data_IF_754193921090
#
_entry.id   IF_754193921090
#
_cell.length_a   1.000
_cell.length_b   1.000
_cell.length_c   1.000
_cell.angle_alpha   90.00
_cell.angle_beta   90.00
_cell.angle_gamma   90.00
#
_symmetry.space_group_name_H-M   'P 1'
#
loop_
_entity.id
_entity.type
_entity.pdbx_description
1 polymer ?
#
# COMPACT_ATOMS: atom_id res chain seq x y z
N UNK A 1 1.01 10.42 23.58
CA UNK A 1 0.76 9.71 24.46
C UNK A 1 1.17 7.85 24.01
N UNK A 2 2.31 7.44 24.32
CA UNK A 2 2.60 6.03 24.31
C UNK A 2 1.42 5.18 24.55
N UNK A 3 0.85 4.44 23.10
CA UNK A 3 -0.18 3.99 23.00
C UNK A 3 0.30 2.33 22.74
N UNK A 4 0.72 2.10 23.98
CA UNK A 4 1.24 0.44 23.82
C UNK A 4 0.28 -0.20 22.48
N UNK A 5 -1.05 -0.24 23.05
CA UNK A 5 -2.48 -0.83 22.14
C UNK A 5 -2.08 -1.01 20.40
N UNK A 6 -1.47 0.15 19.80
CA UNK A 6 -0.78 0.31 18.53
C UNK A 6 0.24 -0.45 17.97
N UNK A 7 0.99 -0.76 19.03
CA UNK A 7 1.95 -1.53 18.71
C UNK A 7 1.12 -2.94 19.28
N UNK A 8 0.23 -3.78 20.08
CA UNK A 8 -0.17 -4.83 19.50
C UNK A 8 -1.25 -5.22 18.36
N UNK A 9 -1.85 -4.03 17.93
CA UNK A 9 -2.50 -3.61 16.89
C UNK A 9 -1.59 -4.37 15.40
N UNK A 10 -0.24 -3.71 15.66
CA UNK A 10 0.28 -3.74 14.69
C UNK A 10 1.02 -5.62 14.40
N UNK A 11 1.27 -6.09 15.71
CA UNK A 11 1.54 -7.35 15.85
C UNK A 11 0.35 -8.51 15.21
N UNK A 12 -0.52 -8.10 15.55
CA UNK A 12 -1.85 -8.90 15.24
C UNK A 12 -1.98 -8.63 13.87
N UNK A 13 -1.82 -7.55 12.97
CA UNK A 13 -2.19 -7.79 11.99
C UNK A 13 -0.89 -8.26 10.81
N UNK A 14 0.20 -8.35 11.59
CA UNK A 14 1.43 -8.77 11.15
C UNK A 14 1.47 -10.39 10.81
N UNK A 15 0.71 -10.66 12.57
CA UNK A 15 1.02 -12.30 12.61
C UNK A 15 -0.06 -13.11 12.16
N UNK A 16 -1.26 -12.93 11.90
CA UNK A 16 -2.57 -13.18 11.76
C UNK A 16 -2.81 -14.28 12.38
N UNK A 17 -2.42 -15.35 12.06
CA UNK A 17 -3.45 -16.46 12.77
C UNK A 17 -2.08 -16.72 13.86
N UNK A 18 -1.17 -16.49 14.11
CA UNK A 18 -0.05 -16.27 15.30
C UNK A 18 0.78 -17.65 15.17
N UNK A 19 0.28 -19.16 14.37
CA UNK A 19 0.99 -19.95 14.47
C UNK A 19 2.55 -19.59 13.79
N UNK A 20 2.76 -19.15 12.67
CA UNK A 20 4.23 -18.81 12.69
C UNK A 20 5.28 -18.29 13.60
N UNK A 21 4.28 -17.39 14.33
CA UNK A 21 5.53 -16.62 15.59
C UNK A 21 5.52 -17.94 17.01
N UNK A 22 4.32 -18.39 17.20
CA UNK A 22 4.59 -19.65 18.12
C UNK A 22 5.26 -20.42 17.77
N UNK A 23 5.31 -21.05 16.90
CA UNK A 23 6.83 -22.09 16.45
C UNK A 23 8.13 -21.65 16.19
N UNK A 24 8.09 -19.62 15.72
CA UNK A 24 8.98 -19.42 15.91
C UNK A 24 9.81 -19.05 17.56
N UNK A 25 9.06 -18.78 18.11
CA UNK A 25 9.24 -18.79 19.83
C UNK A 25 9.74 -20.17 20.06
N UNK A 26 9.06 -21.54 19.87
CA UNK A 26 9.50 -22.40 19.93
C UNK A 26 10.99 -23.05 19.34
N UNK A 27 11.34 -22.45 18.41
CA UNK A 27 12.33 -22.94 17.49
C UNK A 27 13.53 -21.87 18.48
N UNK A 28 13.23 -20.70 18.87
CA UNK A 28 14.10 -19.88 19.98
C UNK A 28 14.43 -20.50 21.18
N UNK A 29 13.72 -21.14 22.00
CA UNK A 29 13.88 -22.41 23.08
C UNK A 29 14.88 -23.39 22.18
N UNK A 30 14.08 -23.93 21.43
CA UNK A 30 14.90 -25.28 21.25
C UNK A 30 16.88 -24.93 20.86
N UNK A 31 16.95 -24.03 20.09
CA UNK A 31 18.06 -22.96 19.63
C UNK A 31 18.91 -22.71 21.06
N UNK A 32 18.02 -22.10 22.37
CA UNK A 32 18.69 -21.86 23.41
C UNK A 32 19.28 -23.12 23.89
N UNK A 33 18.38 -24.67 23.86
CA UNK A 33 18.51 -25.89 24.76
C UNK A 33 19.59 -26.41 24.07
N UNK A 34 19.46 -26.55 22.37
CA UNK A 34 19.99 -27.68 21.84
C UNK A 34 21.46 -27.12 21.38
N UNK A 35 21.44 -25.82 21.05
CA UNK A 35 22.02 -25.34 19.85
C UNK A 35 23.89 -24.79 20.53
N UNK A 36 24.79 -26.06 20.15
CA UNK A 36 26.57 -25.64 20.89
C UNK A 36 26.63 -24.82 20.43
N UNK A 37 26.50 -24.12 18.91
CA UNK A 37 27.52 -23.11 18.18
C UNK A 37 26.27 -21.54 18.93
N UNK A 38 28.12 -20.97 19.44
CA UNK A 38 27.99 -19.74 19.96
C UNK A 38 27.19 -18.91 18.73
N UNK A 39 28.00 -18.88 17.52
CA UNK A 39 27.73 -17.95 16.40
C UNK A 39 26.30 -17.68 16.00
N UNK A 40 25.65 -18.78 16.13
CA UNK A 40 24.41 -19.67 15.56
C UNK A 40 23.58 -18.61 17.19
N UNK A 41 23.73 -18.89 18.24
CA UNK A 41 23.20 -18.34 19.39
C UNK A 41 22.86 -16.80 19.56
N UNK A 42 24.16 -16.82 19.19
CA UNK A 42 24.44 -14.61 19.24
C UNK A 42 23.22 -14.56 18.02
N UNK A 43 22.95 -14.90 16.47
CA UNK A 43 22.95 -14.25 15.71
C UNK A 43 21.48 -14.54 16.05
N UNK A 44 20.71 -15.64 16.05
CA UNK A 44 19.45 -16.58 15.91
C UNK A 44 18.82 -16.36 17.26
N UNK A 45 19.34 -16.28 18.41
CA UNK A 45 18.66 -16.20 19.44
C UNK A 45 18.49 -14.76 20.20
N UNK A 46 19.99 -13.85 20.51
CA UNK A 46 20.07 -12.96 21.20
C UNK A 46 19.72 -11.60 19.93
N UNK A 47 19.71 -11.81 18.68
CA UNK A 47 19.69 -10.89 17.78
C UNK A 47 17.88 -11.06 17.76
N UNK A 48 17.07 -12.09 17.38
CA UNK A 48 16.06 -11.69 17.42
C UNK A 48 15.37 -11.54 18.90
N UNK A 49 15.62 -12.27 20.17
CA UNK A 49 15.33 -11.15 21.40
C UNK A 49 15.38 -10.18 21.33
N UNK A 50 16.50 -9.26 21.06
CA UNK A 50 17.37 -8.02 20.54
C UNK A 50 15.79 -7.22 19.91
N UNK A 51 15.57 -8.16 18.70
CA UNK A 51 14.70 -7.07 17.80
C UNK A 51 13.48 -7.00 17.94
N UNK A 52 12.99 -8.09 18.72
CA UNK A 52 11.66 -7.99 19.55
C UNK A 52 11.68 -7.61 20.55
N UNK A 53 12.53 -7.02 21.22
CA UNK A 53 12.66 -6.24 22.90
C UNK A 53 12.05 -4.39 21.75
N UNK A 54 13.27 -4.10 21.11
CA UNK A 54 12.75 -3.04 20.04
C UNK A 54 11.73 -2.91 19.72
N UNK A 55 11.21 -3.86 18.93
CA UNK A 55 9.55 -3.71 18.22
C UNK A 55 8.89 -3.31 19.00
N UNK A 56 8.69 -4.05 20.64
CA UNK A 56 8.03 -3.86 21.04
C UNK A 56 8.11 -2.49 22.55
N UNK A 57 9.37 -2.09 22.24
CA UNK A 57 9.98 -0.96 22.89
C UNK A 57 8.81 0.56 22.71
N UNK A 58 8.06 0.99 23.35
CA UNK A 58 7.33 2.39 22.90
C UNK A 58 7.44 2.93 22.34
N UNK A 59 9.12 3.87 23.04
CA UNK A 59 10.43 4.65 22.31
C UNK A 59 10.62 4.36 20.71
N UNK A 60 11.16 3.22 20.56
CA UNK A 60 10.92 3.34 18.88
C UNK A 60 10.07 3.17 18.00
N UNK A 61 8.73 3.03 18.60
CA UNK A 61 7.57 2.95 17.97
C UNK A 61 7.30 4.38 17.59
N UNK A 62 7.43 5.48 18.86
CA UNK A 62 7.29 6.93 18.70
C UNK A 62 8.69 7.14 18.07
N UNK A 63 10.05 7.25 17.42
CA UNK A 63 11.05 7.50 16.72
C UNK A 63 10.57 7.31 15.63
N UNK A 64 10.05 5.88 15.19
CA UNK A 64 10.14 5.30 13.53
C UNK A 64 8.36 6.28 13.41
N UNK A 65 7.59 6.26 13.98
CA UNK A 65 6.34 7.23 13.60
C UNK A 65 6.91 8.54 13.22
N UNK A 66 7.46 9.35 13.92
CA UNK A 66 7.74 10.69 13.85
C UNK A 66 8.85 10.69 12.94
N UNK A 67 9.66 10.55 12.38
CA UNK A 67 10.60 10.00 11.41
C UNK A 67 10.41 9.47 10.22
N UNK A 68 9.74 8.24 10.01
CA UNK A 68 9.35 7.11 9.02
C UNK A 68 8.18 7.49 8.68
N UNK A 69 7.41 6.82 8.85
CA UNK A 69 5.61 6.90 8.72
C UNK A 69 5.10 5.56 9.41
N UNK A 70 3.83 6.19 10.07
CA UNK A 70 2.65 5.44 11.36
C UNK A 70 1.90 4.57 10.30
N UNK A 71 1.95 4.61 9.10
CA UNK A 71 1.34 2.92 8.40
C UNK A 71 2.32 2.25 8.44
N UNK A 72 3.63 2.17 8.22
CA UNK A 72 4.74 1.18 7.68
C UNK A 72 5.50 0.58 9.00
N UNK A 73 5.14 0.65 10.31
CA UNK A 73 5.62 0.58 11.52
C UNK A 73 5.34 -0.97 11.47
N UNK A 74 4.64 -2.31 11.09
CA UNK A 74 4.61 -3.26 10.78
C UNK A 74 5.57 -3.66 9.88
N UNK A 75 6.32 -3.10 9.08
CA UNK A 75 7.30 -3.66 8.31
C UNK A 75 8.97 -4.10 9.63
N UNK A 76 8.86 -3.48 10.57
CA UNK A 76 9.96 -3.53 11.69
C UNK A 76 9.98 -5.30 12.11
N UNK A 77 8.85 -5.69 11.66
CA UNK A 77 8.98 -7.28 11.97
C UNK A 77 9.27 -7.98 11.02
N UNK A 78 9.78 -7.39 9.60
CA UNK A 78 10.66 -8.11 8.62
C UNK A 78 11.98 -8.56 9.39
N UNK A 79 12.63 -7.28 10.15
CA UNK A 79 13.62 -7.63 10.62
C UNK A 79 13.66 -8.96 11.55
N UNK A 80 12.77 -9.73 11.95
CA UNK A 80 13.03 -10.69 12.55
C UNK A 80 13.31 -11.78 11.98
N UNK A 81 14.29 -12.60 11.91
CA UNK A 81 14.58 -13.67 11.48
C UNK A 81 13.48 -15.04 11.37
N UNK A 82 12.59 -14.81 11.43
CA UNK A 82 11.50 -15.82 11.59
C UNK A 82 11.59 -17.26 10.67
N UNK A 83 11.47 -16.93 9.30
CA UNK A 83 11.69 -17.94 8.58
C UNK A 83 12.98 -18.59 8.77
N UNK A 84 14.12 -17.93 9.01
CA UNK A 84 15.63 -18.56 8.78
C UNK A 84 15.90 -19.28 10.54
N UNK A 85 15.01 -18.87 11.21
CA UNK A 85 14.85 -20.01 12.62
C UNK A 85 14.28 -20.81 12.47
N UNK A 86 12.94 -20.82 11.60
CA UNK A 86 12.66 -22.46 11.55
C UNK A 86 13.36 -23.20 10.37
N UNK A 87 14.21 -22.62 9.46
CA UNK A 87 14.17 -23.16 8.64
C UNK A 87 15.43 -23.98 9.27
N UNK A 88 16.35 -23.02 10.20
CA UNK A 88 17.63 -23.79 10.71
C UNK A 88 17.26 -24.95 11.80
N UNK A 89 16.32 -24.81 12.81
CA UNK A 89 15.89 -25.74 13.33
C UNK A 89 15.01 -26.79 12.68
N UNK A 90 13.99 -26.81 11.66
CA UNK A 90 13.65 -27.93 10.67
C UNK A 90 14.72 -28.81 10.46
N UNK A 91 15.97 -28.02 9.40
CA UNK A 91 17.22 -29.02 9.00
C UNK A 91 17.53 -29.73 10.07
N UNK A 92 18.27 -29.16 11.64
CA UNK A 92 18.43 -29.88 12.37
C UNK A 92 17.60 -30.99 12.70
N UNK A 93 16.51 -30.89 13.20
CA UNK A 93 16.00 -32.23 13.61
C UNK A 93 15.46 -32.99 12.31
N UNK A 94 15.69 -32.38 10.80
CA UNK A 94 15.62 -33.48 9.64
C UNK A 94 16.52 -34.29 9.47
N UNK A 95 17.85 -34.03 10.16
CA UNK A 95 19.05 -34.41 9.65
C UNK A 95 18.69 -35.80 9.72
N UNK A 96 18.78 -36.75 11.08
CA UNK A 96 18.47 -37.89 11.38
C UNK A 96 16.82 -38.63 10.77
N UNK A 97 15.96 -37.95 10.46
CA UNK A 97 14.59 -38.18 10.06
C UNK A 97 14.31 -37.46 9.20
N UNK A 98 14.88 -38.03 8.22
CA UNK A 98 14.38 -37.35 7.05
C UNK A 98 13.01 -36.98 6.17
N UNK A 99 12.29 -38.60 6.52
CA UNK A 99 10.89 -38.39 5.85
C UNK A 99 9.83 -37.53 6.76
N UNK A 100 10.04 -38.28 8.03
CA UNK A 100 9.58 -37.55 9.04
C UNK A 100 9.46 -35.46 9.43
N UNK A 101 10.40 -35.42 9.05
CA UNK A 101 10.57 -34.24 9.03
C UNK A 101 10.23 -33.60 7.60
N UNK A 102 10.21 -34.19 6.59
CA UNK A 102 9.79 -33.72 6.03
C UNK A 102 7.71 -33.19 5.38
N UNK A 103 7.21 -34.40 6.42
CA UNK A 103 6.30 -34.73 6.63
C UNK A 103 5.76 -33.41 7.33
N UNK A 104 6.52 -33.33 8.85
CA UNK A 104 6.24 -32.35 9.53
C UNK A 104 6.07 -30.69 9.29
N UNK A 105 7.19 -30.48 8.29
CA UNK A 105 6.97 -29.12 7.56
C UNK A 105 6.29 -28.85 6.47
N UNK A 106 5.98 -30.52 5.77
CA UNK A 106 4.64 -29.60 5.12
C UNK A 106 3.20 -29.98 5.68
N UNK A 107 3.27 -30.05 6.56
CA UNK A 107 1.74 -30.21 7.81
C UNK A 107 1.89 -28.77 8.71
N UNK A 108 3.06 -28.16 8.50
CA UNK A 108 3.20 -26.90 9.14
C UNK A 108 3.01 -25.92 8.38
N UNK A 109 3.50 -26.37 6.95
CA UNK A 109 3.06 -25.23 5.84
C UNK A 109 1.47 -25.22 5.55
N UNK A 110 1.19 -26.32 5.29
CA UNK A 110 -0.80 -26.23 4.92
C UNK A 110 -1.43 -25.66 6.33
N UNK A 111 -1.18 -26.12 7.34
CA UNK A 111 -1.97 -25.49 8.48
C UNK A 111 -1.44 -23.92 9.23
N UNK A 112 -0.38 -23.50 8.65
CA UNK A 112 -0.13 -21.93 8.43
C UNK A 112 -0.04 -21.52 7.82
N UNK A 113 -0.26 -22.07 6.63
CA UNK A 113 -0.31 -21.18 5.10
C UNK A 113 -1.74 -21.44 5.40
N UNK A 114 -2.43 -19.99 4.48
CA UNK A 114 -3.77 -20.11 3.83
C UNK A 114 -3.25 -19.69 2.01
N UNK A 115 -4.08 -20.81 1.45
CA UNK A 115 -4.21 -20.52 -0.11
C UNK A 115 -5.34 -19.09 -0.72
N UNK A 116 -3.95 -18.10 -0.78
CA UNK A 116 -4.45 -16.20 -0.87
C UNK A 116 -5.33 -16.41 -1.96
N UNK A 117 -5.19 -17.19 -3.06
CA UNK A 117 -5.92 -17.21 -4.34
C UNK A 117 -7.66 -18.13 -3.91
N UNK A 118 -7.96 -18.57 -3.13
CA UNK A 118 -9.18 -18.87 -3.05
C UNK A 118 -10.00 -18.79 -1.44
N UNK A 119 -8.79 -18.14 -0.51
CA UNK A 119 -9.38 -17.51 0.37
C UNK A 119 -9.69 -15.82 0.57
N UNK A 120 -9.30 -15.43 -0.65
CA UNK A 120 -9.32 -13.73 -0.23
C UNK A 120 -10.16 -13.01 -1.69
N UNK A 121 -11.42 -12.83 -1.54
CA UNK A 121 -12.27 -12.05 -2.44
C UNK A 121 -11.05 -11.37 -3.47
N UNK A 122 -10.08 -10.47 -3.18
CA UNK A 122 -9.79 -9.80 -3.47
C UNK A 122 -8.34 -9.87 -4.29
N UNK A 123 -8.06 -10.95 -4.26
CA UNK A 123 -7.19 -11.86 -5.19
C UNK A 123 -7.69 -12.42 -6.03
N UNK A 124 -7.94 -12.34 -7.53
CA UNK A 124 -8.42 -12.49 -8.65
C UNK A 124 -7.13 -12.70 -9.31
N UNK A 125 -7.63 -13.25 -10.39
CA UNK A 125 -6.76 -13.76 -11.50
C UNK A 125 -6.28 -12.16 -12.38
N UNK A 126 -5.11 -11.40 -12.31
CA UNK A 126 -5.19 -10.30 -12.74
C UNK A 126 -5.36 -10.43 -14.81
N UNK A 127 -6.75 -9.64 -14.82
CA UNK A 127 -6.78 -9.21 -16.11
C UNK A 127 -5.92 -9.01 -17.18
N UNK A 128 -4.88 -8.26 -16.62
CA UNK A 128 -3.57 -7.97 -17.54
C UNK A 128 -2.22 -7.86 -16.45
N UNK A 129 -1.26 -7.65 -17.43
CA UNK A 129 0.35 -7.68 -16.56
C UNK A 129 0.47 -6.71 -15.64
N UNK A 130 0.20 -5.41 -15.72
CA UNK A 130 -0.18 -4.38 -14.92
C UNK A 130 -0.91 -4.78 -13.55
N UNK A 131 -1.90 -5.63 -13.83
CA UNK A 131 -2.88 -5.40 -12.95
C UNK A 131 -3.61 -4.59 -12.31
N UNK A 132 -3.65 -3.73 -12.97
CA UNK A 132 -3.96 -2.61 -12.83
C UNK A 132 -6.32 -2.67 -14.22
N UNK A 133 -7.03 -1.78 -13.31
CA UNK A 133 -8.35 -1.62 -14.10
C UNK A 133 -8.28 -1.56 -15.57
N UNK A 134 -8.48 -1.94 -16.51
CA UNK A 134 -8.34 -1.46 -17.69
C UNK A 134 -8.99 -0.46 -18.56
N UNK A 135 -10.39 0.39 -17.48
CA UNK A 135 -10.50 1.71 -18.12
C UNK A 135 -9.33 2.69 -17.81
N UNK A 136 -8.65 2.23 -16.41
CA UNK A 136 -7.97 3.26 -16.32
C UNK A 136 -6.61 3.33 -17.53
N UNK A 137 -6.29 1.92 -17.59
CA UNK A 137 -4.98 2.10 -19.40
C UNK A 137 -5.66 2.48 -20.23
N UNK A 138 -6.99 2.46 -20.90
CA UNK A 138 -7.70 2.61 -21.86
C UNK A 138 -7.62 4.37 -21.71
N UNK A 139 -7.76 5.31 -20.62
CA UNK A 139 -7.72 6.45 -19.78
C UNK A 139 -6.44 6.81 -20.28
N UNK A 140 -5.28 6.33 -19.81
CA UNK A 140 -3.84 7.05 -19.83
C UNK A 140 -3.36 7.01 -21.27
N UNK A 141 -3.93 5.67 -22.03
CA UNK A 141 -3.69 5.74 -23.63
C UNK A 141 -4.38 6.96 -24.43
N UNK A 142 -5.60 6.73 -24.31
CA UNK A 142 -6.39 7.97 -24.63
C UNK A 142 -5.31 9.25 -24.78
N UNK A 143 -5.18 9.99 -23.38
CA UNK A 143 -4.28 10.82 -23.26
C UNK A 143 -2.97 10.88 -24.13
N UNK A 144 -2.31 9.90 -23.96
CA UNK A 144 -1.11 9.76 -24.85
C UNK A 144 -1.60 10.28 -26.07
N UNK A 145 -2.52 9.14 -26.87
CA UNK A 145 -3.08 9.84 -28.11
C UNK A 145 -3.25 10.96 -28.51
N UNK A 146 -3.67 11.55 -27.50
CA UNK A 146 -4.50 13.19 -28.12
C UNK A 146 -3.41 13.95 -27.50
N UNK A 147 -2.18 14.54 -26.62
CA UNK A 147 -1.46 15.15 -26.59
C UNK A 147 0.09 14.31 -26.76
N UNK A 148 0.89 14.94 -27.60
CA UNK A 148 2.25 14.27 -27.30
C UNK A 148 3.23 15.02 -26.44
N UNK A 149 2.61 15.81 -26.19
CA UNK A 149 3.70 16.87 -25.04
C UNK A 149 3.25 16.35 -23.23
N UNK A 150 3.99 16.39 -22.56
CA UNK A 150 3.95 16.19 -20.73
C UNK A 150 2.47 17.36 -20.47
N UNK A 151 1.47 16.69 -19.94
CA UNK A 151 0.56 16.90 -19.67
C UNK A 151 -0.03 17.16 -18.19
N UNK A 152 -0.85 18.11 -17.85
CA UNK A 152 -0.92 18.24 -16.26
C UNK A 152 -2.96 17.77 -16.18
N UNK A 153 -3.06 16.37 -15.65
CA UNK A 153 -4.37 15.91 -15.63
C UNK A 153 -4.79 16.22 -14.21
N UNK A 154 -5.86 16.52 -13.65
CA UNK A 154 -6.53 16.36 -12.25
C UNK A 154 -7.91 14.81 -12.56
N UNK A 155 -7.44 13.95 -11.88
CA UNK A 155 -7.77 12.84 -11.97
C UNK A 155 -8.76 12.61 -10.78
N UNK A 156 -9.75 11.54 -10.67
CA UNK A 156 -10.78 11.52 -9.78
C UNK A 156 -10.32 10.88 -8.81
N UNK A 157 -10.54 11.24 -7.34
CA UNK A 157 -9.53 10.55 -5.94
C UNK A 157 -9.21 9.14 -5.64
N UNK A 158 -10.57 8.35 -6.55
CA UNK A 158 -10.05 6.86 -6.58
C UNK A 158 -9.40 6.45 -7.75
N UNK A 159 -9.02 7.19 -8.82
CA UNK A 159 -7.87 6.41 -9.56
C UNK A 159 -6.58 7.38 -9.05
N UNK A 160 -6.24 8.00 -7.92
CA UNK A 160 -5.13 8.96 -8.27
C UNK A 160 -3.78 7.81 -7.70
N UNK A 161 -3.79 6.80 -7.04
CA UNK A 161 -2.86 5.77 -6.49
C UNK A 161 -2.25 5.04 -7.89
N UNK A 162 -3.29 4.85 -8.96
CA UNK A 162 -3.35 3.94 -10.28
C UNK A 162 -3.17 3.92 -11.62
N UNK A 163 -3.31 5.38 -11.63
CA UNK A 163 -3.16 6.42 -12.79
C UNK A 163 -1.58 6.00 -12.89
N UNK A 164 -0.08 6.76 -12.04
CA UNK A 164 0.70 6.80 -12.13
C UNK A 164 1.83 5.52 -12.06
N UNK A 165 0.66 4.24 -11.91
CA UNK A 165 1.30 3.23 -11.71
C UNK A 165 1.37 2.39 -13.32
N UNK A 166 0.46 3.50 -14.53
CA UNK A 166 0.40 2.71 -15.46
C UNK A 166 0.93 4.10 -16.36
N UNK A 167 0.90 4.85 -16.16
CA UNK A 167 1.65 6.02 -16.83
C UNK A 167 2.35 7.08 -15.64
N UNK A 168 3.50 7.09 -15.81
CA UNK A 168 4.68 8.01 -14.76
C UNK A 168 4.56 9.29 -15.24
N UNK A 169 4.70 9.52 -16.72
CA UNK A 169 4.60 10.65 -17.06
C UNK A 169 3.42 12.01 -17.11
N UNK A 170 2.34 11.09 -16.72
CA UNK A 170 1.13 12.24 -16.25
C UNK A 170 1.31 12.91 -14.98
N UNK A 171 1.59 14.05 -15.20
CA UNK A 171 1.13 15.31 -14.21
C UNK A 171 0.06 15.40 -13.19
N UNK A 172 0.31 15.60 -12.10
CA UNK A 172 -1.05 15.72 -11.65
C UNK A 172 -0.79 16.90 -10.33
N UNK A 173 -2.13 18.10 -10.38
CA UNK A 173 -1.52 18.58 -9.41
C UNK A 173 -1.93 18.48 -8.30
N UNK A 174 -1.92 17.48 -7.33
CA UNK A 174 -2.15 16.61 -5.90
C UNK A 174 -1.76 15.04 -6.24
N UNK A 175 -1.31 14.47 -5.35
CA UNK A 175 -0.87 13.21 -5.42
C UNK A 175 -1.51 12.38 -4.06
N UNK A 176 -0.98 10.88 -3.79
CA UNK A 176 -1.24 10.33 -2.91
C UNK A 176 -1.37 10.92 -1.46
N UNK A 177 -0.49 11.98 -1.32
CA UNK A 177 -0.58 11.87 0.03
C UNK A 177 -1.89 13.10 0.75
N UNK A 178 -2.48 13.19 -0.64
CA UNK A 178 -4.12 13.61 0.31
C UNK A 178 -4.85 12.62 0.53
N UNK A 179 -4.73 11.17 0.09
CA UNK A 179 -5.38 10.01 0.77
C UNK A 179 -5.17 9.83 2.41
N UNK A 180 -4.20 10.46 3.01
CA UNK A 180 -4.05 10.18 4.43
C UNK A 180 -3.94 11.48 4.61
N UNK A 181 -4.91 11.93 5.78
CA UNK A 181 -4.74 13.18 6.48
C UNK A 181 -3.61 13.48 7.54
N UNK A 182 -3.44 12.48 7.87
CA UNK A 182 -1.86 12.17 8.57
C UNK A 182 -0.84 12.73 8.08
N UNK A 183 -0.46 12.51 6.36
CA UNK A 183 0.25 12.99 5.96
C UNK A 183 -0.23 14.37 5.36
N UNK A 184 -1.09 14.49 4.95
CA UNK A 184 -1.21 16.12 4.89
C UNK A 184 -1.05 16.94 5.67
N UNK A 185 -1.50 16.66 7.05
CA UNK A 185 -1.66 17.76 7.54
C UNK A 185 -0.39 17.50 8.33
N UNK A 186 -0.01 16.96 8.31
CA UNK A 186 2.48 16.79 8.48
C UNK A 186 3.46 17.61 7.72
N UNK A 187 2.83 17.45 6.52
CA UNK A 187 3.71 18.62 5.41
C UNK A 187 2.88 20.13 4.82
N UNK A 188 1.31 20.09 5.67
CA UNK A 188 0.84 21.31 5.43
C UNK A 188 0.63 21.53 3.93
N UNK A 189 0.22 20.33 3.25
CA UNK A 189 -0.70 20.47 1.75
C UNK A 189 -2.03 20.17 2.38
N UNK A 190 -2.69 20.99 2.05
CA UNK A 190 -3.84 20.74 1.91
C UNK A 190 -4.29 21.45 0.42
N UNK A 191 -4.67 20.45 -0.80
CA UNK A 191 -4.89 20.76 -1.48
C UNK A 191 -6.25 21.20 -2.09
N UNK A 192 -6.77 22.08 -2.52
CA UNK A 192 -8.01 22.89 -2.65
C UNK A 192 -8.29 22.32 -3.41
N UNK A 193 -7.88 22.00 -4.90
CA UNK A 193 -8.15 21.12 -5.79
C UNK A 193 -8.62 19.56 -5.61
N UNK A 194 -7.60 18.44 -4.62
CA UNK A 194 -8.39 17.55 -4.53
C UNK A 194 -9.12 17.61 -3.57
N UNK A 195 -9.45 18.86 -2.70
CA UNK A 195 -10.78 19.10 -2.04
C UNK A 195 -12.43 18.92 -2.64
N UNK A 196 -12.08 20.08 -3.76
CA UNK A 196 -12.94 20.39 -5.15
C UNK A 196 -13.36 18.57 -5.74
N UNK A 197 -12.50 17.68 -6.05
CA UNK A 197 -12.23 16.55 -6.83
C UNK A 197 -12.94 15.78 -5.43
N UNK A 198 -13.11 15.85 -4.68
CA UNK A 198 -13.57 14.89 -3.39
C UNK A 198 -15.12 14.99 -3.41
N UNK A 199 -15.61 16.24 -3.36
CA UNK A 199 -16.87 16.69 -3.13
C UNK A 199 -18.06 15.96 -4.59
N UNK A 200 -19.43 15.27 -4.05
CA UNK A 200 -20.18 14.70 -4.39
C UNK A 200 -20.68 15.57 -5.67
N UNK A 201 -20.74 16.78 -5.65
CA UNK A 201 -21.85 17.79 -5.87
C UNK A 201 -20.46 18.60 -6.98
N UNK A 202 -20.17 18.10 -8.19
CA UNK A 202 -19.71 18.38 -9.17
C UNK A 202 -19.43 20.48 -8.87
N UNK A 203 -18.91 21.31 -8.75
CA UNK A 203 -18.91 22.71 -9.14
C UNK A 203 -17.99 23.06 -10.25
N UNK A 204 -18.26 23.42 -11.57
CA UNK A 204 -17.08 23.94 -12.47
C UNK A 204 -16.38 25.04 -12.30
N UNK A 205 -17.29 25.83 -11.77
CA UNK A 205 -16.77 26.98 -11.31
C UNK A 205 -15.24 26.79 -10.34
N UNK A 206 -15.57 26.13 -9.56
CA UNK A 206 -14.68 26.18 -8.48
C UNK A 206 -13.40 25.08 -9.24
N UNK A 207 -13.73 24.29 -10.08
CA UNK A 207 -12.89 23.39 -10.76
C UNK A 207 -11.71 24.50 -11.60
N UNK A 208 -12.62 25.36 -12.68
CA UNK A 208 -12.06 26.04 -13.31
C UNK A 208 -11.00 27.33 -12.62
N UNK A 209 -11.41 27.26 -11.35
CA UNK A 209 -10.46 28.41 -10.24
C UNK A 209 -8.73 27.19 -10.59
N UNK A 210 -9.20 26.42 -10.08
CA UNK A 210 -8.21 25.40 -9.78
C UNK A 210 -6.97 24.78 -11.05
N UNK A 211 -7.78 24.73 -12.27
CA UNK A 211 -7.31 24.57 -13.78
C UNK A 211 -6.41 25.55 -13.77
N UNK A 212 -6.87 26.82 -13.55
CA UNK A 212 -6.00 27.87 -13.96
C UNK A 212 -4.47 27.88 -13.12
N UNK A 213 -4.71 27.63 -11.93
CA UNK A 213 -3.60 27.84 -10.94
C UNK A 213 -2.74 26.78 -10.75
N UNK A 214 -3.14 25.74 -11.64
CA UNK A 214 -2.33 24.23 -11.63
C UNK A 214 -1.62 23.97 -13.11
N UNK A 215 -2.13 24.99 -14.31
CA UNK A 215 -1.49 24.34 -15.37
C UNK A 215 -2.77 23.58 -16.29
N UNK A 216 -3.65 22.78 -15.04
CA UNK A 216 -4.07 21.57 -15.35
C UNK A 216 -4.99 21.36 -16.94
N UNK A 217 -4.56 21.09 -17.93
CA UNK A 217 -5.28 20.69 -19.26
C UNK A 217 -6.62 20.22 -19.21
N UNK A 218 -6.21 18.88 -18.41
CA UNK A 218 -7.49 17.75 -18.32
C UNK A 218 -8.15 17.55 -17.11
N UNK A 219 -9.59 17.28 -16.95
CA UNK A 219 -9.89 16.67 -15.93
C UNK A 219 -10.32 15.18 -16.12
N UNK A 220 -10.61 14.47 -15.73
CA UNK A 220 -11.06 13.07 -15.27
C UNK A 220 -12.05 13.00 -14.28
N UNK A 221 -13.05 12.75 -14.36
CA UNK A 221 -14.47 13.15 -13.29
C UNK A 221 -15.47 11.96 -13.30
N UNK A 222 -15.29 11.00 -12.10
CA UNK A 222 -16.39 10.57 -11.95
C UNK A 222 -17.67 10.77 -12.27
N UNK A 223 -18.63 10.50 -13.29
CA UNK A 223 -20.08 10.69 -13.73
C UNK A 223 -20.84 9.97 -13.30
N UNK A 224 -20.88 9.43 -12.06
CA UNK A 224 -22.02 9.26 -11.07
C UNK A 224 -21.94 10.04 -10.02
N UNK A 225 -21.32 11.50 -10.34
CA UNK A 225 -21.15 12.56 -9.24
C UNK A 225 -22.29 13.43 -9.92
N UNK A 226 -22.85 14.39 -9.19
CA UNK A 226 -23.71 15.53 -9.65
C UNK A 226 -23.08 16.84 -10.17
N UNK A 227 -23.36 17.48 -11.34
CA UNK A 227 -22.96 18.41 -11.40
C UNK A 227 -24.09 19.65 -11.28
N UNK A 228 -23.50 20.61 -10.50
CA UNK A 228 -24.27 21.75 -10.16
C UNK A 228 -24.98 22.51 -11.21
N UNK A 229 -23.30 22.63 -12.04
CA UNK A 229 -23.54 23.62 -12.68
C UNK A 229 -23.30 23.26 -14.90
N UNK A 230 -23.31 23.73 -15.71
CA UNK A 230 -22.84 23.00 -17.32
C UNK A 230 -21.46 23.49 -17.10
N UNK A 231 -20.17 22.25 -17.72
CA UNK A 231 -18.91 22.12 -17.70
C UNK A 231 -18.46 23.24 -18.95
N UNK A 232 -19.65 23.14 -20.32
CA UNK A 232 -19.32 24.60 -21.03
C UNK A 232 -19.24 25.73 -20.62
N UNK A 233 -20.10 26.03 -19.81
CA UNK A 233 -19.80 27.32 -19.58
C UNK A 233 -18.87 28.12 -18.85
N UNK A 234 -17.77 26.88 -18.21
CA UNK A 234 -16.55 27.06 -17.42
C UNK A 234 -15.47 26.96 -18.40
N UNK A 235 -15.56 26.47 -19.85
CA UNK A 235 -14.48 26.50 -20.58
C UNK A 235 -13.88 25.15 -20.49
N UNK A 236 -15.06 23.63 -19.93
CA UNK A 236 -14.69 23.03 -20.08
C UNK A 236 -15.18 22.34 -21.46
N UNK A 237 -14.33 21.31 -22.15
CA UNK A 237 -15.31 20.72 -23.84
C UNK A 237 -15.12 19.13 -23.19
N UNK A 238 -15.98 18.99 -22.82
CA UNK A 238 -16.29 17.15 -23.15
C UNK A 238 -15.79 16.22 -24.49
N UNK A 239 -14.73 15.62 -24.06
CA UNK A 239 -14.01 14.65 -24.90
C UNK A 239 -14.96 13.34 -25.28
N UNK A 240 -14.82 12.62 -23.83
CA UNK A 240 -15.29 10.99 -24.00
C UNK A 240 -15.41 10.42 -23.01
N UNK A 241 -16.46 9.57 -22.21
CA UNK A 241 -16.75 8.68 -21.84
C UNK A 241 -16.07 7.30 -21.58
N UNK A 242 -15.44 7.09 -20.41
CA UNK A 242 -14.53 5.50 -20.32
C UNK A 242 -15.10 5.01 -18.88
N UNK A 243 -15.78 4.19 -19.21
CA UNK A 243 -16.21 3.51 -17.95
C UNK A 243 -16.89 4.37 -16.97
N UNK A 244 -16.91 4.38 -15.83
CA UNK A 244 -17.59 5.57 -14.61
C UNK A 244 -16.71 6.52 -15.07
N UNK A 245 -16.17 7.51 -16.09
CA UNK A 245 -15.41 8.16 -16.11
C UNK A 245 -15.77 9.31 -17.35
N UNK A 246 -15.83 10.56 -17.04
CA UNK A 246 -16.21 11.66 -18.18
C UNK A 246 -14.50 11.81 -18.22
N UNK A 247 -14.22 12.72 -19.38
CA UNK A 247 -12.66 13.48 -19.89
C UNK A 247 -12.98 14.59 -20.04
N UNK A 248 -12.34 15.84 -19.80
CA UNK A 248 -12.91 17.24 -20.31
C UNK A 248 -11.56 18.21 -20.77
N UNK A 249 -11.45 18.38 -21.62
CA UNK A 249 -10.45 19.46 -21.77
C UNK A 249 -10.53 20.63 -20.92
N UNK A 250 -9.42 21.77 -20.29
CA UNK A 250 -9.73 22.76 -19.84
C UNK A 250 -9.24 24.03 -21.34
N UNK A 251 -10.41 25.09 -22.04
CA UNK A 251 -10.01 25.71 -23.07
C UNK A 251 -9.68 27.15 -22.00
N UNK A 252 -9.26 27.26 -20.99
CA UNK A 252 -9.00 28.34 -20.68
C UNK A 252 -7.95 29.34 -20.62
N UNK A 253 -7.51 29.05 -21.51
CA UNK A 253 -6.22 29.90 -21.86
C UNK A 253 -6.28 30.80 -22.91
#
# INVERSE_FOLDING_TARGET
>A
MFNFGNIIAEYSRYTGTGIFMVLFFVCLVVIAISDKNYSNRTVLLFGSLFTLILIFFPGMYYLYTRFVDVNTYWRMWWLVPMGIGLAYVGTNLIKDHRITGFLLAFFIFILGGRLVYTSNPFFGKAANPYKIDGTVMSLCDYLDEVEEDDIVVAVAPELLTIVRQYDPYLYMPYGREQLDINWGNNWGYSNKFYEVMCDDNVDFSKLREQCGAFDTKYLIINNLKTYINSPEEYGFKYHVTMGNYDIYSYEGY
#
